data_IF_875051808304
#
_entry.id   IF_875051808304
#
_cell.length_a   1.000
_cell.length_b   1.000
_cell.length_c   1.000
_cell.angle_alpha   90.00
_cell.angle_beta   90.00
_cell.angle_gamma   90.00
#
_symmetry.space_group_name_H-M   'P 1'
#
loop_
_entity.id
_entity.type
_entity.pdbx_description
1 polymer ?
#
# COMPACT_ATOMS: atom_id res chain seq x y z
N UNK A 1 -22.16 -8.53 41.89
CA UNK A 1 -21.22 -8.03 41.17
C UNK A 1 -20.36 -8.85 40.09
N UNK A 2 -20.73 -8.69 39.02
CA UNK A 2 -20.58 -9.89 37.85
C UNK A 2 -18.85 -9.94 37.97
N UNK A 3 -18.22 -11.16 38.15
CA UNK A 3 -16.84 -11.24 37.86
C UNK A 3 -16.77 -11.21 36.46
N UNK A 4 -15.65 -9.60 36.08
CA UNK A 4 -15.81 -10.13 34.44
C UNK A 4 -14.55 -11.13 34.67
N UNK A 5 -14.55 -11.39 33.30
CA UNK A 5 -13.90 -12.63 33.12
C UNK A 5 -12.60 -12.30 32.53
N UNK A 6 -11.67 -11.89 32.85
CA UNK A 6 -10.25 -11.24 31.99
C UNK A 6 -9.98 -12.15 30.90
N UNK A 7 -9.82 -13.20 31.39
CA UNK A 7 -10.04 -14.05 29.92
C UNK A 7 -10.60 -13.92 28.20
N UNK A 8 -11.60 -13.63 28.62
CA UNK A 8 -12.51 -13.68 27.70
C UNK A 8 -12.61 -12.27 26.65
N UNK A 9 -11.78 -11.29 27.80
CA UNK A 9 -11.47 -9.73 26.93
C UNK A 9 -10.29 -10.02 26.39
N UNK A 10 -9.25 -10.45 26.38
CA UNK A 10 -8.49 -11.11 26.38
C UNK A 10 -8.11 -11.58 24.89
N UNK A 11 -9.50 -12.94 25.04
CA UNK A 11 -9.73 -13.15 23.60
C UNK A 11 -10.58 -12.44 22.58
N UNK A 12 -10.89 -11.57 23.02
CA UNK A 12 -12.08 -10.74 22.11
C UNK A 12 -11.11 -10.18 21.27
N UNK A 13 -9.98 -9.34 22.28
CA UNK A 13 -9.08 -8.11 21.20
C UNK A 13 -7.84 -9.34 20.69
N UNK A 14 -7.46 -10.68 20.83
CA UNK A 14 -6.89 -11.18 19.26
C UNK A 14 -7.66 -11.53 18.69
N UNK A 15 -8.88 -11.65 18.45
CA UNK A 15 -9.84 -11.65 17.40
C UNK A 15 -10.13 -10.95 16.42
N UNK A 16 -9.76 -9.27 16.97
CA UNK A 16 -10.41 -8.29 16.44
C UNK A 16 -9.39 -8.07 15.20
N UNK A 17 -7.91 -8.34 15.29
CA UNK A 17 -6.67 -8.12 14.46
C UNK A 17 -7.06 -8.83 13.52
N UNK A 18 -7.22 -10.23 13.58
CA UNK A 18 -7.45 -11.02 12.37
C UNK A 18 -8.89 -10.72 11.58
N UNK A 19 -9.31 -10.74 11.94
CA UNK A 19 -10.77 -10.07 11.20
C UNK A 19 -10.08 -9.09 10.62
N UNK A 20 -9.82 -7.75 10.84
CA UNK A 20 -9.63 -6.53 10.48
C UNK A 20 -8.18 -6.82 9.40
N UNK A 21 -7.73 -7.98 9.16
CA UNK A 21 -6.46 -8.04 7.83
C UNK A 21 -7.25 -8.51 6.88
N UNK A 22 -8.06 -9.69 7.12
CA UNK A 22 -8.58 -10.50 6.57
C UNK A 22 -9.65 -9.78 5.56
N UNK A 23 -10.32 -8.57 6.02
CA UNK A 23 -11.23 -8.06 5.51
C UNK A 23 -10.50 -6.98 4.69
N UNK A 24 -9.54 -6.58 4.90
CA UNK A 24 -8.50 -5.04 3.91
C UNK A 24 -7.80 -6.01 2.56
N UNK A 25 -7.26 -7.52 2.89
CA UNK A 25 -7.16 -8.78 2.00
C UNK A 25 -8.21 -7.89 1.07
N UNK A 26 -9.18 -8.21 1.28
CA UNK A 26 -10.42 -8.49 0.30
C UNK A 26 -10.84 -7.27 -0.66
N UNK A 27 -10.69 -6.16 0.07
CA UNK A 27 -10.78 -4.78 -0.18
C UNK A 27 -9.28 -4.62 -1.28
N UNK A 28 -8.20 -4.89 -1.00
CA UNK A 28 -7.05 -4.82 -1.96
C UNK A 28 -7.56 -5.68 -3.10
N UNK A 29 -7.97 -6.80 -2.91
CA UNK A 29 -8.04 -7.52 -4.48
C UNK A 29 -9.29 -6.59 -5.02
N UNK A 30 -10.66 -6.47 -4.30
CA UNK A 30 -11.17 -5.88 -5.48
C UNK A 30 -10.66 -4.66 -5.90
N UNK A 31 -9.92 -4.21 -5.02
CA UNK A 31 -9.37 -2.40 -5.90
C UNK A 31 -8.40 -3.10 -7.26
N UNK A 32 -7.65 -4.30 -6.94
CA UNK A 32 -6.51 -4.61 -8.13
C UNK A 32 -7.55 -4.99 -9.39
N UNK A 33 -8.97 -5.85 -9.05
CA UNK A 33 -9.45 -6.42 -9.98
C UNK A 33 -10.47 -5.14 -10.60
N UNK A 34 -10.99 -3.94 -10.43
CA UNK A 34 -11.18 -2.65 -10.89
C UNK A 34 -9.79 -1.94 -11.56
N UNK A 35 -8.57 -2.33 -11.45
CA UNK A 35 -7.57 -1.25 -12.01
C UNK A 35 -6.78 -1.61 -13.05
N UNK A 36 -7.04 -3.21 -13.01
CA UNK A 36 -6.91 -4.40 -13.88
C UNK A 36 -7.78 -4.29 -15.23
N UNK A 37 -9.17 -3.91 -15.23
CA UNK A 37 -10.18 -3.54 -15.75
C UNK A 37 -10.58 -2.00 -16.43
N UNK A 38 -8.72 -1.64 -15.72
CA UNK A 38 -9.07 0.16 -16.45
C UNK A 38 -10.00 0.68 -15.56
N UNK A 39 -11.12 0.21 -14.76
CA UNK A 39 -11.56 1.29 -13.88
C UNK A 39 -11.35 1.91 -12.85
N UNK A 40 -10.37 3.16 -12.90
CA UNK A 40 -9.58 3.84 -12.25
C UNK A 40 -10.30 4.18 -11.22
N UNK A 41 -11.35 4.96 -11.31
CA UNK A 41 -12.29 5.89 -10.13
C UNK A 41 -12.69 4.70 -9.35
N UNK A 42 -12.73 3.06 -9.72
CA UNK A 42 -13.50 2.25 -8.34
C UNK A 42 -12.44 1.81 -7.62
N UNK A 43 -11.23 1.77 -8.85
CA UNK A 43 -9.99 1.55 -7.65
C UNK A 43 -9.56 2.07 -6.91
N UNK A 44 -9.68 3.25 -7.22
CA UNK A 44 -9.18 4.98 -6.13
C UNK A 44 -10.40 4.88 -5.41
N UNK A 45 -11.75 4.80 -5.14
CA UNK A 45 -12.72 4.41 -4.08
C UNK A 45 -12.13 3.55 -3.00
N UNK A 46 -11.42 2.38 -3.48
CA UNK A 46 -11.20 1.24 -2.84
C UNK A 46 -10.16 1.38 -2.09
N UNK A 47 -9.34 1.54 -2.70
CA UNK A 47 -8.07 2.32 -1.90
C UNK A 47 -8.39 3.15 -0.81
N UNK A 48 -8.79 4.41 -1.46
CA UNK A 48 -9.36 5.49 -0.17
C UNK A 48 -10.24 4.91 1.16
N UNK A 49 -10.42 3.69 0.44
CA UNK A 49 -11.86 2.91 1.98
C UNK A 49 -10.77 2.76 2.76
N UNK A 50 -9.76 1.60 2.26
CA UNK A 50 -8.69 0.85 2.84
C UNK A 50 -8.02 2.63 3.90
N UNK A 51 -7.45 3.26 3.20
CA UNK A 51 -6.88 4.09 3.80
C UNK A 51 -7.63 5.28 5.15
N UNK A 52 -9.09 4.77 4.95
CA UNK A 52 -9.65 5.73 5.56
C UNK A 52 -9.76 5.03 7.23
N UNK A 53 -9.86 3.32 6.65
CA UNK A 53 -10.37 2.32 7.68
C UNK A 53 -9.06 2.18 8.16
N UNK A 54 -7.69 1.83 7.85
CA UNK A 54 -6.67 1.87 8.34
C UNK A 54 -5.89 2.48 8.01
N UNK A 55 -5.63 3.59 8.13
CA UNK A 55 -4.79 4.65 8.37
C UNK A 55 -3.41 4.61 8.33
N UNK A 56 -2.56 3.81 9.24
CA UNK A 56 -1.44 3.46 9.09
C UNK A 56 -1.06 1.82 8.52
N UNK A 57 -1.76 1.11 7.48
CA UNK A 57 -2.09 0.41 6.78
C UNK A 57 -1.00 0.82 5.44
N UNK A 58 -0.04 0.56 5.43
CA UNK A 58 1.16 0.99 3.89
C UNK A 58 0.24 0.46 2.56
N UNK A 59 -0.50 -0.70 2.81
CA UNK A 59 -0.74 -1.19 1.16
C UNK A 59 -2.08 -0.52 0.94
N UNK A 60 -2.85 0.77 1.34
CA UNK A 60 -4.13 1.17 0.74
C UNK A 60 -3.03 2.50 0.32
N UNK A 61 -1.87 2.91 0.58
CA UNK A 61 -1.22 4.40 -0.29
C UNK A 61 -0.39 3.43 -1.48
N UNK A 62 0.17 2.34 -1.11
CA UNK A 62 0.65 1.66 -2.39
C UNK A 62 0.40 1.40 -2.97
N UNK A 63 -0.97 0.68 -3.06
CA UNK A 63 -1.69 0.06 -4.74
C UNK A 63 -2.64 1.90 -5.09
N UNK A 64 -2.95 2.85 -4.18
CA UNK A 64 -3.31 4.20 -4.72
C UNK A 64 -2.01 4.34 -5.82
N UNK A 65 -0.61 4.61 -5.20
CA UNK A 65 0.34 5.16 -5.65
C UNK A 65 0.45 4.24 -7.85
N UNK A 66 0.02 3.42 -7.69
CA UNK A 66 0.46 2.54 -8.87
C UNK A 66 -1.06 3.09 -9.74
N UNK A 67 -1.82 3.43 -9.51
CA UNK A 67 -3.14 4.36 -10.37
C UNK A 67 -1.93 5.71 -10.54
N UNK A 68 -1.46 6.45 -9.83
CA UNK A 68 -1.00 7.54 -10.73
C UNK A 68 0.66 7.26 -11.55
N UNK A 69 1.15 6.22 -10.97
CA UNK A 69 2.10 5.16 -12.11
C UNK A 69 1.66 5.43 -13.29
N UNK A 70 0.42 4.82 -13.56
CA UNK A 70 -0.21 4.11 -14.53
C UNK A 70 -0.44 5.82 -15.60
N UNK A 71 -0.59 6.32 -14.78
CA UNK A 71 -1.32 7.58 -15.35
C UNK A 71 -0.06 8.58 -16.06
N UNK A 72 1.21 8.46 -15.59
CA UNK A 72 2.57 9.01 -15.91
C UNK A 72 2.88 8.12 -16.87
N UNK A 73 2.69 6.95 -16.75
CA UNK A 73 3.23 6.37 -17.80
C UNK A 73 2.71 6.41 -19.13
N UNK A 74 1.23 6.59 -19.18
CA UNK A 74 0.04 6.50 -20.22
C UNK A 74 0.31 8.68 -20.36
N UNK A 75 0.73 9.28 -19.86
CA UNK A 75 0.21 10.73 -20.29
C UNK A 75 1.44 11.71 -19.80
N UNK A 76 2.30 11.24 -19.23
CA UNK A 76 3.87 12.37 -19.15
C UNK A 76 3.26 13.04 -17.97
N UNK A 77 2.08 13.54 -17.43
CA UNK A 77 1.92 14.47 -16.84
C UNK A 77 2.53 14.55 -15.34
N UNK A 78 3.50 15.66 -14.73
CA UNK A 78 4.16 15.73 -13.60
C UNK A 78 3.24 15.51 -12.36
N UNK A 79 2.03 16.18 -12.70
CA UNK A 79 1.20 15.64 -11.50
C UNK A 79 0.68 14.37 -11.24
N UNK A 80 1.19 13.75 -12.30
CA UNK A 80 0.73 12.31 -11.60
C UNK A 80 2.36 11.54 -10.83
N UNK A 81 3.31 12.07 -11.30
CA UNK A 81 4.63 11.29 -10.81
C UNK A 81 4.49 12.06 -9.55
N UNK A 82 3.96 13.50 -9.28
CA UNK A 82 4.25 13.91 -7.74
C UNK A 82 3.50 13.10 -6.77
N UNK A 83 2.18 12.81 -7.53
CA UNK A 83 1.19 12.06 -6.81
C UNK A 83 1.43 10.71 -6.73
N UNK A 84 2.46 9.64 -7.73
CA UNK A 84 2.89 8.56 -7.39
C UNK A 84 4.11 8.58 -6.27
N UNK A 85 4.57 9.76 -6.46
CA UNK A 85 5.73 10.03 -5.57
C UNK A 85 5.39 9.63 -3.53
N UNK A 86 4.32 10.75 -3.57
CA UNK A 86 3.77 11.22 -2.51
C UNK A 86 3.07 10.12 -1.78
N UNK A 87 2.47 9.16 -2.59
CA UNK A 87 1.81 8.19 -1.90
C UNK A 87 2.78 7.02 -1.70
N UNK A 88 3.61 6.36 -2.76
CA UNK A 88 4.70 5.53 -2.50
C UNK A 88 5.38 5.89 -1.26
N UNK A 89 6.17 6.97 -1.28
CA UNK A 89 6.52 7.65 0.29
C UNK A 89 6.10 7.31 1.44
N UNK A 90 4.81 7.55 1.37
CA UNK A 90 3.80 7.33 2.42
C UNK A 90 3.83 5.61 3.12
N UNK A 91 3.63 4.76 1.92
CA UNK A 91 3.58 3.76 2.18
C UNK A 91 4.54 3.52 2.64
N UNK A 92 6.24 3.56 2.29
CA UNK A 92 7.42 3.35 2.58
C UNK A 92 7.87 3.75 4.34
N UNK A 93 7.11 4.62 4.33
CA UNK A 93 7.38 5.32 5.63
C UNK A 93 6.83 4.51 6.55
N UNK A 94 5.67 3.67 6.20
CA UNK A 94 4.52 3.15 7.32
C UNK A 94 5.10 1.49 7.18
N UNK A 95 5.63 1.21 6.19
CA UNK A 95 6.56 -0.06 6.02
C UNK A 95 7.23 -0.30 6.95
N UNK A 96 8.31 0.86 6.53
CA UNK A 96 9.45 0.82 7.46
C UNK A 96 9.24 0.66 8.64
N UNK A 97 8.00 1.52 9.48
CA UNK A 97 7.40 2.10 10.70
C UNK A 97 7.23 0.16 11.12
N UNK A 98 6.31 -0.70 10.17
CA UNK A 98 6.10 -1.78 10.49
C UNK A 98 7.14 -2.96 10.89
N UNK A 99 8.64 -2.23 10.07
CA UNK A 99 9.42 -3.41 9.70
C UNK A 99 10.49 -3.86 11.31
N UNK A 100 10.63 -2.74 12.02
CA UNK A 100 10.83 -2.21 12.85
C UNK A 100 10.33 -2.81 14.60
N UNK A 101 9.41 -3.39 14.19
CA UNK A 101 8.44 -4.21 15.15
C UNK A 101 8.45 -5.61 14.64
N UNK A 102 7.96 -5.51 13.70
CA UNK A 102 8.32 -7.27 13.23
C UNK A 102 8.07 -7.34 11.38
N UNK A 103 9.63 -7.88 11.30
CA UNK A 103 10.11 -8.45 9.85
C UNK A 103 8.96 -9.59 9.19
N UNK A 104 8.14 -9.86 8.39
CA UNK A 104 7.35 -10.48 7.45
C UNK A 104 8.10 -10.77 6.12
N UNK A 105 7.93 -11.90 5.32
CA UNK A 105 7.55 -11.25 4.15
C UNK A 105 7.05 -10.80 3.16
N UNK A 106 5.94 -10.98 3.32
CA UNK A 106 5.00 -9.59 2.67
C UNK A 106 5.05 -8.89 2.82
N UNK A 107 5.92 -7.85 4.14
CA UNK A 107 6.22 -6.64 4.32
C UNK A 107 7.56 -6.04 3.56
N UNK A 108 8.49 -7.61 3.23
CA UNK A 108 9.92 -7.34 2.69
C UNK A 108 9.27 -7.21 1.23
N UNK A 109 8.17 -7.60 0.77
CA UNK A 109 7.88 -8.12 -0.48
C UNK A 109 7.23 -6.74 -1.01
N UNK A 110 6.24 -6.27 -0.13
CA UNK A 110 5.70 -4.74 -0.21
C UNK A 110 6.77 -3.38 -0.29
N UNK A 111 7.57 -3.83 0.47
CA UNK A 111 8.85 -2.66 0.43
C UNK A 111 9.69 -2.82 -1.03
N UNK A 112 9.82 -4.24 -1.39
CA UNK A 112 10.49 -3.85 -3.15
C UNK A 112 9.66 -4.02 -3.90
N UNK A 113 8.60 -4.17 -3.71
CA UNK A 113 7.30 -3.75 -4.76
C UNK A 113 7.66 -2.16 -5.34
N UNK A 114 7.51 -1.41 -4.16
CA UNK A 114 7.60 -0.07 -3.94
C UNK A 114 8.72 0.66 -4.59
N UNK A 115 9.76 0.09 -4.13
CA UNK A 115 10.92 0.54 -5.20
C UNK A 115 11.11 0.17 -6.48
N UNK A 116 10.51 -1.13 -7.13
CA UNK A 116 10.48 -1.56 -8.35
C UNK A 116 9.34 -0.67 -9.33
N UNK A 117 8.62 -0.49 -8.71
CA UNK A 117 7.29 1.18 -8.93
C UNK A 117 8.08 2.06 -9.27
N UNK A 118 9.14 2.75 -8.25
CA UNK A 118 9.41 4.17 -8.40
C UNK A 118 11.05 3.50 -9.02
N UNK A 119 11.61 2.59 -9.72
CA UNK A 119 12.62 2.62 -10.32
C UNK A 119 12.32 2.49 -11.85
N UNK A 120 10.98 2.22 -11.86
CA UNK A 120 9.79 2.00 -13.11
C UNK A 120 9.09 3.97 -13.54
N UNK A 121 9.29 4.51 -12.30
CA UNK A 121 8.91 5.83 -12.76
C UNK A 121 10.06 6.92 -13.29
N UNK A 122 11.51 6.39 -12.31
CA UNK A 122 12.56 6.75 -12.47
C UNK A 122 13.53 6.71 -14.08
N UNK A 123 13.49 5.11 -14.38
CA UNK A 123 13.07 4.93 -15.81
C UNK A 123 12.26 5.76 -16.97
N UNK A 124 11.42 5.74 -16.73
CA UNK A 124 10.53 6.79 -17.64
C UNK A 124 10.43 8.09 -17.22
N UNK A 125 11.19 8.83 -16.23
CA UNK A 125 12.16 9.86 -16.38
C UNK A 125 13.25 10.15 -16.84
N UNK A 126 13.80 9.29 -17.53
CA UNK A 126 14.92 9.32 -18.32
C UNK A 126 16.41 9.37 -17.24
N UNK A 127 15.92 9.12 -15.89
CA UNK A 127 16.98 9.11 -14.88
C UNK A 127 17.34 7.45 -14.43
N UNK A 128 18.23 7.11 -15.27
CA UNK A 128 18.29 5.46 -15.51
C UNK A 128 19.30 4.86 -14.50
N UNK A 129 20.68 6.10 -13.99
CA UNK A 129 21.39 5.56 -13.09
C UNK A 129 20.49 5.59 -11.53
N UNK A 130 19.46 5.92 -11.57
CA UNK A 130 18.66 6.60 -10.32
C UNK A 130 17.99 5.10 -10.24
N UNK A 131 16.91 4.75 -11.23
CA UNK A 131 16.48 3.34 -11.77
C UNK A 131 17.08 2.21 -10.99
N UNK A 132 18.56 2.19 -11.83
CA UNK A 132 19.53 1.31 -10.90
C UNK A 132 19.26 0.84 -9.57
N UNK A 133 19.91 1.90 -9.27
CA UNK A 133 20.08 2.20 -7.87
C UNK A 133 19.15 1.84 -6.92
N UNK A 134 17.44 2.75 -7.36
CA UNK A 134 16.65 2.40 -6.69
C UNK A 134 16.07 0.80 -6.93
N UNK A 135 16.32 0.56 -8.10
CA UNK A 135 15.55 -1.32 -7.98
C UNK A 135 16.71 -2.25 -6.81
N UNK A 136 18.11 -1.60 -6.77
CA UNK A 136 18.65 -2.34 -5.72
C UNK A 136 18.58 -2.22 -4.16
N UNK A 137 17.35 -1.25 -3.74
CA UNK A 137 16.94 -1.08 -2.44
C UNK A 137 16.47 -2.38 -1.35
#
# INVERSE_FOLDING_TARGET
>A
MKKINYISIVLLLLFSTGFSQQVTDKQIQVGLDKIYNFNWEDGFKAFNTIIKKSPDDPRGYHYKSIIFLWYYLGNLQETNLDSFTYFSDKSLELANLKLTQKTTAELKYLIGSIYYNKSIAEARSGNYLQALWTSNQ
#
